data_IF_600858396043
#
_entry.id   IF_600858396043
#
_cell.length_a   1.000
_cell.length_b   1.000
_cell.length_c   1.000
_cell.angle_alpha   90.00
_cell.angle_beta   90.00
_cell.angle_gamma   90.00
#
_symmetry.space_group_name_H-M   'P 1'
#
loop_
_entity.id
_entity.type
_entity.pdbx_description
1 polymer ?
#
# COMPACT_ATOMS: atom_id res chain seq x y z
N UNK A 1 3.45 -12.46 -15.49
CA UNK A 1 4.84 -11.96 -14.46
C UNK A 1 4.82 -10.32 -13.95
N UNK A 2 4.45 -9.75 -12.80
CA UNK A 2 4.65 -8.14 -13.09
C UNK A 2 6.27 -7.92 -13.57
N UNK A 3 6.38 -6.27 -13.54
CA UNK A 3 7.76 -5.87 -13.78
C UNK A 3 7.65 -4.65 -12.43
N UNK A 4 8.66 -4.47 -12.53
CA UNK A 4 9.42 -3.45 -11.10
C UNK A 4 8.38 -2.47 -11.35
N UNK A 5 8.09 -1.75 -11.68
CA UNK A 5 7.27 -0.66 -11.80
C UNK A 5 5.59 -0.80 -11.72
N UNK A 6 5.32 -1.88 -11.79
CA UNK A 6 4.20 -2.51 -11.48
C UNK A 6 3.96 -2.61 -10.46
N UNK A 7 4.74 -3.63 -9.76
CA UNK A 7 4.92 -3.90 -8.61
C UNK A 7 4.94 -2.35 -7.13
N UNK A 8 5.55 -1.53 -7.43
CA UNK A 8 5.94 -0.39 -7.04
C UNK A 8 4.30 0.47 -7.16
N UNK A 9 3.75 0.06 -8.34
CA UNK A 9 2.48 0.86 -8.30
C UNK A 9 1.52 0.36 -7.51
N UNK A 10 1.49 -1.38 -7.37
CA UNK A 10 0.51 -1.95 -6.00
C UNK A 10 0.73 -1.18 -5.26
N UNK A 11 2.31 -1.45 -4.86
CA UNK A 11 2.24 -0.85 -3.33
C UNK A 11 1.59 0.36 -2.78
N UNK A 12 2.03 1.14 -3.96
CA UNK A 12 1.56 3.37 -3.51
C UNK A 12 -0.36 2.63 -3.64
N UNK A 13 -0.93 2.12 -4.51
CA UNK A 13 -1.79 1.96 -4.48
C UNK A 13 -2.93 1.38 -3.06
N UNK A 14 -2.36 0.10 -2.56
CA UNK A 14 -2.42 -0.28 -1.34
C UNK A 14 -2.34 0.52 -0.13
N UNK A 15 -1.44 1.23 -0.09
CA UNK A 15 -1.59 2.31 0.78
C UNK A 15 -2.40 3.54 0.82
N UNK A 16 -2.64 3.52 -0.05
CA UNK A 16 -3.79 4.68 -0.46
C UNK A 16 -4.78 4.00 -0.16
N UNK A 17 -5.05 3.25 -0.62
CA UNK A 17 -6.55 1.80 -0.22
C UNK A 17 -6.72 1.90 0.80
N UNK A 18 -5.85 1.24 1.95
CA UNK A 18 -5.35 1.20 3.00
C UNK A 18 -5.93 2.69 4.34
N UNK A 19 -5.08 3.71 3.50
CA UNK A 19 -5.62 5.09 3.85
C UNK A 19 -7.47 5.47 4.36
N UNK A 20 -7.35 5.52 2.79
CA UNK A 20 -9.24 5.98 2.50
C UNK A 20 -10.01 4.95 3.18
N UNK A 21 -9.53 3.56 3.41
CA UNK A 21 -10.55 2.73 4.21
C UNK A 21 -10.70 3.13 5.92
N UNK A 22 -9.41 3.12 6.31
CA UNK A 22 -8.82 3.52 8.02
C UNK A 22 -9.64 4.64 7.89
N UNK A 23 -9.35 5.78 7.07
CA UNK A 23 -9.78 7.20 7.73
C UNK A 23 -11.35 7.70 7.09
N UNK A 24 -11.58 7.59 5.61
CA UNK A 24 -12.40 8.05 5.01
C UNK A 24 -13.21 7.07 4.11
N UNK A 25 -13.94 6.08 4.98
CA UNK A 25 -14.11 5.04 4.48
C UNK A 25 -15.53 5.14 3.71
N UNK A 26 -16.30 6.32 3.70
CA UNK A 26 -17.39 6.88 3.49
C UNK A 26 -17.32 7.26 1.98
N UNK A 27 -16.08 7.50 1.43
CA UNK A 27 -15.57 7.94 0.30
C UNK A 27 -15.67 6.95 -1.04
N UNK A 28 -15.41 5.93 -0.54
CA UNK A 28 -15.78 4.04 -1.18
C UNK A 28 -16.36 3.17 -1.07
N UNK A 29 -17.54 4.05 -0.36
CA UNK A 29 -18.62 2.56 0.31
C UNK A 29 -19.14 1.85 -0.47
N UNK A 30 -19.71 1.71 -2.30
CA UNK A 30 -19.30 0.99 -2.85
C UNK A 30 -18.66 0.47 -3.43
N UNK A 31 -17.48 0.43 -3.22
CA UNK A 31 -16.08 -0.80 -3.43
C UNK A 31 -16.24 -1.47 -1.94
N UNK A 32 -16.35 -1.24 -0.97
CA UNK A 32 -16.56 -2.15 0.74
C UNK A 32 -17.99 -2.53 0.51
N UNK A 33 -18.61 -2.30 -0.06
CA UNK A 33 -20.40 -3.08 -0.53
C UNK A 33 -21.08 -2.61 1.40
N UNK A 34 -20.72 -1.24 1.30
CA UNK A 34 -21.19 -0.77 2.38
C UNK A 34 -20.45 -0.17 3.49
N UNK A 35 -21.17 0.21 4.63
CA UNK A 35 -20.55 0.66 6.11
C UNK A 35 -18.84 -0.20 6.41
N UNK A 36 -18.00 0.48 6.62
CA UNK A 36 -17.04 -0.06 6.90
C UNK A 36 -16.92 -0.54 8.73
N UNK A 37 -16.70 -1.95 8.74
CA UNK A 37 -17.13 -2.22 10.33
C UNK A 37 -15.85 -1.49 11.34
N UNK A 38 -15.57 -1.34 12.57
CA UNK A 38 -14.90 -0.12 13.21
C UNK A 38 -13.72 -1.01 13.16
N UNK A 39 -13.83 -2.64 13.53
CA UNK A 39 -12.78 -3.62 13.74
C UNK A 39 -11.70 -3.31 12.49
N UNK A 40 -12.38 -3.48 11.19
CA UNK A 40 -11.66 -3.17 9.97
C UNK A 40 -11.09 -2.28 9.44
N UNK A 41 -11.66 -0.72 10.28
CA UNK A 41 -10.73 0.58 9.92
C UNK A 41 -9.17 0.19 11.22
N UNK A 42 -9.65 -0.28 12.16
CA UNK A 42 -8.58 -0.10 13.24
C UNK A 42 -7.39 -1.17 12.89
N UNK A 43 -7.61 -2.52 12.01
CA UNK A 43 -6.65 -2.83 11.49
C UNK A 43 -6.09 -2.11 10.15
N UNK A 44 -6.68 -1.86 9.51
CA UNK A 44 -6.21 -0.81 8.47
C UNK A 44 -5.10 0.15 9.19
N UNK A 45 -5.55 1.21 10.00
CA UNK A 45 -4.63 1.60 10.81
C UNK A 45 -3.39 1.14 11.80
N UNK A 46 -4.00 -0.05 11.59
CA UNK A 46 -2.58 -1.17 12.26
C UNK A 46 -1.27 -1.01 11.22
N UNK A 47 -1.94 -1.60 10.27
CA UNK A 47 -0.90 -1.90 9.11
C UNK A 47 -0.21 -0.68 8.82
N UNK A 48 -1.21 0.42 8.59
CA UNK A 48 0.08 1.84 7.90
C UNK A 48 0.70 1.66 9.12
N UNK A 49 0.88 2.12 10.21
CA UNK A 49 1.79 2.08 11.26
C UNK A 49 2.98 1.70 10.93
N UNK A 50 2.98 0.86 9.71
CA UNK A 50 4.34 0.54 9.22
C UNK A 50 4.44 0.19 8.09
N UNK A 51 3.74 1.11 7.21
CA UNK A 51 3.93 0.81 5.86
C UNK A 51 4.53 1.91 5.17
N UNK A 52 4.68 1.96 4.26
CA UNK A 52 5.73 2.76 3.80
C UNK A 52 5.18 4.22 2.88
N UNK A 53 5.76 5.52 3.33
CA UNK A 53 5.09 6.53 3.03
C UNK A 53 5.49 6.59 1.01
N UNK A 54 4.93 7.18 0.15
CA UNK A 54 4.68 7.22 -0.86
C UNK A 54 6.23 7.75 -1.17
N UNK A 55 6.84 8.76 -0.70
CA UNK A 55 8.18 9.58 -0.60
C UNK A 55 9.25 8.33 -0.37
N UNK A 56 9.02 7.48 0.67
CA UNK A 56 10.04 6.16 1.30
C UNK A 56 10.13 5.41 0.04
N UNK A 57 9.02 4.86 -0.84
CA UNK A 57 8.89 3.77 -1.86
C UNK A 57 9.65 4.67 -3.03
N UNK A 58 9.69 5.54 -3.40
CA UNK A 58 9.82 6.76 -4.34
C UNK A 58 11.84 6.54 -3.37
N UNK A 59 12.06 7.19 -2.70
CA UNK A 59 13.48 7.19 -2.49
C UNK A 59 13.97 5.76 -2.52
N UNK A 60 13.32 4.61 -2.54
CA UNK A 60 14.13 3.21 -2.11
C UNK A 60 14.25 2.90 -3.99
N UNK A 61 13.49 3.24 -4.45
CA UNK A 61 13.17 3.37 -6.34
C UNK A 61 14.76 3.22 -6.66
N UNK A 62 14.95 4.96 -6.11
CA UNK A 62 15.63 5.51 -6.73
C UNK A 62 17.28 5.10 -6.39
N UNK A 63 17.38 4.58 -5.10
CA UNK A 63 18.35 4.46 -4.39
C UNK A 63 18.98 3.17 -4.30
N UNK A 64 20.18 2.84 -3.91
CA UNK A 64 20.85 1.33 -4.18
C UNK A 64 20.46 0.51 -3.09
N UNK A 65 19.34 1.08 -2.60
CA UNK A 65 18.54 0.36 -1.75
C UNK A 65 18.58 -1.32 -1.95
N UNK A 66 18.87 -2.24 -1.06
CA UNK A 66 18.32 -3.50 -1.40
C UNK A 66 16.93 -3.55 -1.58
N UNK A 67 16.11 -2.82 -0.98
CA UNK A 67 14.51 -2.97 -1.34
C UNK A 67 14.38 -2.39 -2.34
N UNK A 68 14.72 -1.87 -3.33
CA UNK A 68 14.55 -1.94 -4.65
C UNK A 68 14.23 -3.32 -5.64
N UNK A 69 15.29 -4.40 -4.90
CA UNK A 69 14.88 -5.59 -5.83
C UNK A 69 13.90 -6.05 -5.73
N UNK A 70 13.78 -6.41 -4.65
CA UNK A 70 12.24 -7.33 -4.48
C UNK A 70 10.85 -6.28 -4.78
N UNK A 71 11.12 -4.51 -4.95
CA UNK A 71 10.12 -4.31 -5.68
C UNK A 71 10.05 -3.99 -7.17
N UNK A 72 11.54 -4.23 -7.66
CA UNK A 72 11.80 -4.24 -9.08
C UNK A 72 11.81 -5.62 -9.97
N UNK A 73 12.09 -6.74 -9.34
CA UNK A 73 12.21 -8.04 -9.26
C UNK A 73 11.74 -8.64 -8.63
N UNK A 74 11.29 -9.75 -8.53
CA UNK A 74 10.09 -11.13 -7.96
C UNK A 74 11.40 -11.07 -6.45
N UNK A 75 10.23 -10.76 -5.34
CA UNK A 75 11.11 -11.27 -4.43
C UNK A 75 11.63 -12.66 -4.18
N UNK A 76 12.29 -13.07 -3.88
CA UNK A 76 13.61 -14.19 -3.84
C UNK A 76 12.12 -15.59 -3.44
N UNK A 77 12.65 -15.47 -3.74
CA UNK A 77 11.99 -15.81 -3.51
C UNK A 77 12.96 -16.77 -3.22
#
# INVERSE_FOLDING_TARGET
MTIGYERRRALEFAGELLRELAFQPEKHEELWGGPVPPKLRDVARHILRHYPEPWQIEAAVRSNDPVRWWISEEPGR
#
